data_IF_807463280685
#
_entry.id   IF_807463280685
#
_cell.length_a   1.000
_cell.length_b   1.000
_cell.length_c   1.000
_cell.angle_alpha   90.00
_cell.angle_beta   90.00
_cell.angle_gamma   90.00
#
_symmetry.space_group_name_H-M   'P 1'
#
loop_
_entity.id
_entity.type
_entity.pdbx_description
1 polymer ?
#
# COMPACT_ATOMS: atom_id res chain seq x y z
N UNK A 1 12.26 -22.87 -24.84
CA UNK A 1 13.30 -22.30 -26.03
C UNK A 1 14.22 -22.50 -26.17
N UNK A 2 14.97 -22.85 -27.12
CA UNK A 2 16.09 -23.23 -27.28
C UNK A 2 17.25 -22.09 -26.67
N UNK A 3 18.31 -22.33 -26.58
CA UNK A 3 19.54 -20.62 -26.67
C UNK A 3 19.42 -19.93 -27.70
N UNK A 4 19.47 -19.10 -27.03
CA UNK A 4 18.84 -17.55 -28.39
C UNK A 4 20.38 -17.56 -28.66
N UNK A 5 20.50 -18.09 -30.21
CA UNK A 5 21.57 -17.77 -31.35
C UNK A 5 21.44 -16.15 -32.00
N UNK A 6 22.67 -15.42 -31.67
CA UNK A 6 22.65 -13.89 -32.33
C UNK A 6 22.46 -14.62 -34.07
N UNK A 7 20.98 -14.17 -34.72
CA UNK A 7 20.84 -14.38 -36.17
C UNK A 7 20.20 -15.40 -36.27
N UNK A 8 20.13 -15.93 -35.42
CA UNK A 8 18.67 -17.16 -34.85
C UNK A 8 17.64 -16.66 -34.30
N UNK A 9 16.35 -16.36 -34.92
CA UNK A 9 15.40 -16.38 -33.58
C UNK A 9 14.84 -17.05 -32.51
N UNK A 10 14.07 -17.04 -31.91
CA UNK A 10 13.83 -17.71 -30.48
C UNK A 10 12.75 -18.94 -31.44
N UNK A 11 12.83 -20.44 -31.29
CA UNK A 11 12.87 -21.59 -31.54
C UNK A 11 12.03 -22.12 -30.46
N UNK A 12 11.23 -23.01 -30.84
CA UNK A 12 10.31 -23.57 -30.11
C UNK A 12 10.03 -24.77 -30.73
N UNK A 13 10.62 -26.07 -29.76
CA UNK A 13 10.70 -27.71 -29.84
C UNK A 13 8.97 -28.05 -29.84
N UNK A 14 8.85 -28.60 -30.49
CA UNK A 14 6.88 -29.42 -29.82
C UNK A 14 7.53 -30.84 -29.10
N UNK A 15 8.42 -31.00 -29.12
CA UNK A 15 8.90 -31.91 -28.22
C UNK A 15 9.41 -31.79 -26.63
N UNK A 16 9.57 -30.49 -26.52
CA UNK A 16 10.07 -29.74 -25.28
C UNK A 16 8.73 -28.46 -24.72
N UNK A 17 7.84 -29.42 -24.37
CA UNK A 17 6.69 -28.85 -23.36
C UNK A 17 6.43 -29.36 -21.87
N UNK A 18 6.54 -28.63 -21.38
CA UNK A 18 5.88 -28.78 -19.70
C UNK A 18 4.56 -28.70 -19.54
N UNK A 19 3.70 -29.57 -19.87
CA UNK A 19 2.33 -29.63 -19.25
C UNK A 19 1.98 -28.76 -18.01
N UNK A 20 1.40 -27.97 -17.09
CA UNK A 20 0.47 -28.13 -16.19
C UNK A 20 -0.87 -28.83 -16.17
N UNK A 21 -0.30 -29.29 -15.28
CA UNK A 21 -2.18 -30.05 -14.87
C UNK A 21 -2.71 -29.21 -14.18
N UNK A 22 -4.26 -29.54 -14.25
CA UNK A 22 -5.35 -28.45 -13.87
C UNK A 22 -6.65 -28.38 -14.92
N UNK A 23 -7.83 -27.53 -14.62
CA UNK A 23 -8.60 -27.19 -15.05
C UNK A 23 -8.92 -26.45 -16.15
N UNK A 24 -9.23 -27.25 -17.47
CA UNK A 24 -9.43 -26.92 -18.79
C UNK A 24 -10.05 -25.09 -18.79
N UNK A 25 -10.44 -24.71 -17.58
CA UNK A 25 -11.26 -23.14 -17.71
C UNK A 25 -9.68 -22.39 -16.90
N UNK A 26 -9.22 -22.67 -16.39
CA UNK A 26 -8.15 -22.23 -15.73
C UNK A 26 -6.98 -21.32 -16.70
N UNK A 27 -6.99 -20.33 -17.22
CA UNK A 27 -6.22 -19.54 -18.08
C UNK A 27 -5.16 -19.19 -17.74
N UNK A 28 -3.82 -18.90 -18.30
CA UNK A 28 -2.48 -18.51 -18.15
C UNK A 28 -3.01 -17.13 -17.79
N UNK A 29 -2.17 -16.25 -16.93
CA UNK A 29 -2.54 -14.80 -16.89
C UNK A 29 -1.64 -13.86 -16.67
N UNK A 30 -0.24 -14.37 -15.97
CA UNK A 30 0.93 -13.73 -16.14
C UNK A 30 1.86 -14.68 -15.85
N UNK A 31 3.43 -14.08 -16.35
CA UNK A 31 4.23 -14.73 -15.44
C UNK A 31 5.52 -14.00 -14.87
N UNK A 32 6.11 -14.62 -13.68
CA UNK A 32 6.82 -13.93 -13.02
C UNK A 32 7.94 -15.30 -12.70
N UNK A 33 9.37 -14.24 -12.17
CA UNK A 33 10.63 -15.26 -11.93
C UNK A 33 11.17 -14.63 -10.70
N UNK A 34 11.62 -15.63 -9.69
CA UNK A 34 12.28 -15.52 -8.08
C UNK A 34 13.54 -16.50 -8.38
N UNK A 35 15.03 -15.86 -8.50
CA UNK A 35 15.55 -16.69 -8.31
C UNK A 35 15.57 -17.94 -9.30
N UNK A 36 15.71 -19.11 -9.17
CA UNK A 36 16.18 -20.11 -10.41
C UNK A 36 14.35 -20.55 -9.99
N UNK A 37 13.10 -19.86 -9.90
CA UNK A 37 11.98 -20.03 -9.86
C UNK A 37 11.29 -19.47 -11.24
N UNK A 38 10.64 -20.13 -11.90
CA UNK A 38 9.71 -19.40 -12.80
C UNK A 38 8.39 -19.82 -12.23
N UNK A 39 7.32 -18.60 -11.95
CA UNK A 39 6.23 -18.79 -11.41
C UNK A 39 4.98 -18.05 -12.80
N UNK A 40 4.05 -19.23 -13.05
CA UNK A 40 3.18 -19.69 -14.07
C UNK A 40 1.90 -19.07 -13.04
N UNK A 41 1.70 -17.59 -13.49
CA UNK A 41 -0.32 -17.54 -12.65
C UNK A 41 -0.96 -18.12 -13.86
N UNK A 42 -2.26 -18.69 -13.85
CA UNK A 42 -2.70 -18.89 -14.09
C UNK A 42 -4.06 -17.79 -13.01
N UNK A 43 -5.78 -17.64 -13.70
CA UNK A 43 -6.62 -16.98 -13.08
C UNK A 43 -7.02 -17.52 -11.70
N UNK A 44 -6.99 -19.02 -11.42
CA UNK A 44 -7.44 -19.33 -10.27
C UNK A 44 -6.64 -20.13 -9.64
N UNK A 45 -5.22 -20.42 -10.12
CA UNK A 45 -3.79 -20.86 -9.64
C UNK A 45 -2.53 -20.45 -10.07
N UNK A 46 -1.25 -21.18 -9.05
CA UNK A 46 -0.11 -20.66 -9.52
C UNK A 46 0.73 -21.91 -9.42
N UNK A 47 1.38 -22.10 -10.40
CA UNK A 47 2.19 -23.22 -10.64
C UNK A 47 4.42 -22.82 -10.40
N UNK A 48 4.84 -23.21 -10.15
CA UNK A 48 6.26 -23.32 -10.01
C UNK A 48 7.08 -24.22 -10.82
N UNK A 49 7.83 -23.32 -11.68
CA UNK A 49 8.62 -24.39 -12.22
C UNK A 49 10.43 -24.33 -11.73
N UNK A 50 11.08 -25.23 -11.10
CA UNK A 50 12.42 -24.96 -10.91
C UNK A 50 13.43 -25.52 -12.13
N UNK A 51 14.14 -25.10 -11.72
CA UNK A 51 15.49 -25.65 -12.72
C UNK A 51 16.43 -24.94 -13.99
N UNK A 52 17.43 -25.20 -14.42
CA UNK A 52 17.66 -24.70 -15.60
C UNK A 52 17.37 -25.10 -16.59
N UNK A 53 17.08 -25.96 -17.34
CA UNK A 53 16.37 -26.56 -18.02
C UNK A 53 17.17 -27.27 -18.92
N UNK A 54 16.86 -27.84 -20.14
CA UNK A 54 18.22 -28.80 -21.08
C UNK A 54 19.06 -27.60 -21.18
N UNK A 55 20.53 -27.79 -21.45
CA UNK A 55 21.95 -27.51 -22.28
C UNK A 55 21.92 -27.28 -23.90
N UNK A 56 22.46 -26.85 -24.14
CA UNK A 56 23.16 -26.84 -25.24
C UNK A 56 22.98 -28.49 -25.96
N UNK A 57 23.40 -28.98 -25.22
CA UNK A 57 23.61 -30.26 -25.66
C UNK A 57 22.48 -31.44 -25.13
N UNK A 58 21.24 -30.98 -24.97
CA UNK A 58 19.88 -31.64 -24.83
C UNK A 58 20.03 -32.38 -23.01
N UNK A 59 21.21 -32.15 -22.36
CA UNK A 59 21.33 -32.62 -21.02
C UNK A 59 20.58 -31.69 -20.03
N UNK A 60 19.71 -32.45 -19.00
CA UNK A 60 19.10 -31.86 -18.15
C UNK A 60 17.83 -31.48 -18.27
N UNK A 61 17.27 -31.21 -17.18
CA UNK A 61 15.51 -30.90 -17.40
C UNK A 61 15.11 -29.97 -16.45
N UNK A 62 13.65 -29.15 -16.51
CA UNK A 62 13.25 -29.04 -15.47
C UNK A 62 12.29 -29.63 -14.80
N UNK A 63 12.67 -29.31 -13.34
CA UNK A 63 11.87 -30.34 -12.38
C UNK A 63 10.53 -30.13 -12.98
N UNK A 64 9.50 -31.26 -12.04
CA UNK A 64 7.81 -31.22 -12.38
C UNK A 64 7.60 -29.90 -11.76
N UNK A 65 6.34 -28.95 -12.67
CA UNK A 65 5.92 -28.52 -12.14
C UNK A 65 5.31 -28.98 -10.86
N UNK A 66 5.28 -27.86 -9.62
CA UNK A 66 4.73 -28.03 -8.28
C UNK A 66 3.63 -26.61 -8.58
N UNK A 67 2.26 -26.92 -7.86
CA UNK A 67 1.53 -26.44 -7.27
C UNK A 67 1.82 -25.41 -6.31
N UNK A 68 1.18 -24.30 -6.17
CA UNK A 68 2.08 -23.42 -5.12
C UNK A 68 0.80 -22.84 -4.88
N UNK A 69 -0.56 -22.64 -5.23
CA UNK A 69 -1.86 -22.57 -4.62
C UNK A 69 -2.70 -22.93 -6.08
N UNK A 70 -4.00 -23.13 -5.44
CA UNK A 70 -5.31 -23.76 -6.54
C UNK A 70 -6.28 -22.70 -6.01
N UNK A 71 -6.35 -21.51 -5.13
CA UNK A 71 -7.34 -20.68 -4.90
C UNK A 71 -6.70 -19.39 -5.13
N UNK A 72 -5.90 -18.98 -5.43
CA UNK A 72 -5.25 -17.65 -5.49
C UNK A 72 -4.25 -17.97 -7.43
N UNK A 73 -4.54 -16.93 -7.95
CA UNK A 73 -4.24 -17.00 -9.45
C UNK A 73 -3.99 -15.34 -9.31
N UNK A 74 -3.56 -15.17 -10.44
CA UNK A 74 -3.21 -13.21 -10.79
C UNK A 74 -4.32 -12.93 -11.73
N UNK A 75 -4.67 -11.53 -12.03
CA UNK A 75 -5.45 -10.85 -12.96
C UNK A 75 -4.95 -11.57 -14.26
N UNK A 76 -5.52 -11.60 -15.15
CA UNK A 76 -5.35 -11.59 -16.42
C UNK A 76 -4.45 -10.04 -17.08
N UNK A 77 -3.21 -10.31 -17.43
CA UNK A 77 -2.36 -8.85 -18.02
C UNK A 77 -1.88 -8.39 -16.69
N UNK A 78 -2.17 -8.49 -15.38
CA UNK A 78 -1.58 -7.73 -14.66
C UNK A 78 0.08 -8.16 -14.51
N UNK A 79 0.48 -6.29 -14.43
CA UNK A 79 2.26 -7.44 -14.21
C UNK A 79 2.82 -8.10 -12.70
N UNK A 80 3.79 -8.64 -12.97
CA UNK A 80 4.42 -9.06 -11.59
C UNK A 80 5.41 -8.40 -11.60
N UNK A 81 5.99 -8.25 -10.49
CA UNK A 81 7.32 -6.91 -9.65
C UNK A 81 8.04 -7.88 -8.67
N UNK A 82 9.57 -8.43 -8.94
CA UNK A 82 10.19 -9.08 -7.98
C UNK A 82 11.15 -8.23 -7.33
N UNK A 83 11.08 -7.87 -6.06
CA UNK A 83 12.04 -7.29 -5.00
C UNK A 83 12.10 -8.33 -4.07
N UNK A 84 13.74 -8.01 -3.24
CA UNK A 84 14.19 -8.41 -2.23
C UNK A 84 13.05 -9.30 -1.34
N UNK A 85 11.81 -8.58 -0.76
CA UNK A 85 11.00 -9.58 0.02
C UNK A 85 10.11 -10.40 -0.74
N UNK A 86 10.04 -10.25 -2.01
CA UNK A 86 9.51 -11.71 -3.11
C UNK A 86 8.91 -11.11 -3.95
N UNK A 87 7.92 -11.77 -4.76
CA UNK A 87 7.21 -11.29 -6.07
C UNK A 87 5.70 -11.15 -5.67
N UNK A 88 5.68 -9.62 -5.97
CA UNK A 88 4.46 -8.84 -5.82
C UNK A 88 3.23 -9.59 -7.31
N UNK A 89 2.25 -9.67 -7.19
CA UNK A 89 0.73 -9.56 -8.40
C UNK A 89 0.06 -8.97 -7.84
N UNK A 90 -1.29 -8.66 -8.64
CA UNK A 90 -2.75 -8.66 -8.01
C UNK A 90 -3.16 -9.79 -8.67
N UNK A 91 -4.41 -10.28 -7.55
CA UNK A 91 -5.47 -11.43 -7.75
C UNK A 91 -6.63 -10.43 -7.62
N UNK A 92 -7.54 -11.40 -8.12
CA UNK A 92 -8.97 -10.69 -8.03
C UNK A 92 -9.55 -10.01 -6.37
N UNK A 93 -9.06 -10.15 -5.35
CA UNK A 93 -8.96 -9.96 -4.04
C UNK A 93 -7.96 -8.57 -3.97
N UNK A 94 -7.18 -8.74 -4.28
CA UNK A 94 -6.32 -7.67 -4.27
C UNK A 94 -4.56 -7.55 -4.54
N UNK A 95 -3.26 -6.93 -3.73
CA UNK A 95 -1.99 -7.02 -4.05
C UNK A 95 -1.50 -8.34 -3.13
N UNK A 96 -1.28 -9.12 -3.70
CA UNK A 96 -0.21 -10.26 -3.23
C UNK A 96 0.93 -10.34 -3.41
N UNK A 97 1.50 -11.17 -2.44
CA UNK A 97 3.06 -11.05 -2.22
C UNK A 97 3.62 -12.82 -1.97
N UNK A 98 4.22 -13.22 -3.35
CA UNK A 98 4.63 -14.63 -2.93
C UNK A 98 5.87 -14.47 -2.81
N UNK A 99 6.28 -14.83 -0.95
CA UNK A 99 7.28 -14.68 0.06
C UNK A 99 8.36 -16.13 0.12
N UNK A 100 8.87 -16.46 1.33
CA UNK A 100 9.62 -17.85 1.41
C UNK A 100 8.57 -18.13 2.31
N UNK A 101 7.36 -17.72 2.82
CA UNK A 101 6.48 -18.22 3.45
C UNK A 101 5.65 -18.51 2.61
N UNK A 102 5.34 -18.48 1.18
CA UNK A 102 4.12 -18.35 0.16
C UNK A 102 3.36 -17.20 0.41
N UNK A 103 2.47 -17.64 -0.28
CA UNK A 103 1.53 -16.30 -0.67
C UNK A 103 0.56 -15.76 0.15
N UNK A 104 1.14 -14.41 0.36
CA UNK A 104 0.76 -13.67 1.46
C UNK A 104 -0.15 -12.81 0.92
N UNK A 105 -1.57 -12.15 1.38
CA UNK A 105 -2.10 -11.31 1.19
C UNK A 105 -1.95 -10.07 1.69
N UNK A 106 -1.42 -8.70 0.89
CA UNK A 106 -0.93 -7.86 1.54
C UNK A 106 -1.79 -6.24 1.62
N UNK A 107 -2.88 -6.43 0.68
CA UNK A 107 -4.05 -5.41 -0.33
C UNK A 107 -4.71 -5.15 0.83
N UNK A 108 -4.87 -5.85 2.26
CA UNK A 108 -5.79 -5.65 3.27
C UNK A 108 -6.37 -3.90 3.15
N UNK A 109 -5.47 -3.48 3.58
CA UNK A 109 -5.51 -2.16 4.01
C UNK A 109 -6.04 -0.99 3.08
N UNK A 110 -6.12 -1.37 1.51
CA UNK A 110 -6.53 -0.27 0.74
C UNK A 110 -7.30 -1.45 -0.39
N UNK A 111 -7.98 -2.75 -0.37
CA UNK A 111 -8.92 -3.34 -1.01
C UNK A 111 -10.02 -2.56 -0.76
N UNK A 112 -10.39 -1.71 -0.68
CA UNK A 112 -11.66 -0.78 -0.42
C UNK A 112 -11.20 0.06 -1.56
N UNK A 113 -9.74 0.88 -1.54
CA UNK A 113 -9.73 1.91 -2.66
C UNK A 113 -9.19 1.45 -3.84
N UNK A 114 -8.76 0.37 -4.10
CA UNK A 114 -8.07 -0.54 -4.88
C UNK A 114 -10.11 -1.07 -6.04
N UNK A 115 -10.23 -1.56 -5.10
CA UNK A 115 -11.85 -2.12 -5.67
C UNK A 115 -11.51 -2.48 -6.81
N UNK A 116 -12.31 -2.47 -7.71
CA UNK A 116 -11.98 -3.48 -9.12
C UNK A 116 -11.14 -2.66 -10.11
N UNK A 117 -10.38 -1.54 -9.35
CA UNK A 117 -9.16 -1.77 -10.20
C UNK A 117 -7.79 -2.09 -10.29
N UNK A 118 -7.56 -2.44 -11.42
CA UNK A 118 -6.42 -2.93 -12.35
C UNK A 118 -4.89 -2.35 -12.18
N UNK A 119 -4.14 -3.02 -11.61
CA UNK A 119 -2.83 -2.48 -11.60
C UNK A 119 -2.32 -2.79 -12.88
N UNK A 120 -1.85 -1.81 -13.39
CA UNK A 120 -1.04 -1.91 -14.88
C UNK A 120 0.01 -1.66 -14.99
N UNK A 121 1.02 -1.21 -14.02
CA UNK A 121 2.18 -1.55 -13.71
C UNK A 121 3.00 -1.43 -12.54
N UNK A 122 3.97 -2.09 -11.79
CA UNK A 122 4.69 -2.00 -10.96
C UNK A 122 5.73 -1.68 -10.79
N UNK A 123 6.58 -0.82 -9.87
CA UNK A 123 7.57 -0.57 -9.89
C UNK A 123 8.38 -0.03 -8.59
N UNK A 124 9.80 -0.35 -8.53
CA UNK A 124 10.18 0.07 -6.84
C UNK A 124 10.86 0.99 -7.21
N UNK A 125 10.53 2.07 -6.05
CA UNK A 125 11.77 3.69 -6.22
C UNK A 125 12.95 2.80 -4.73
N UNK A 126 13.87 2.40 -5.29
CA UNK A 126 14.85 2.02 -4.52
C UNK A 126 16.02 2.95 -3.38
N UNK A 127 15.28 3.83 -3.51
CA UNK A 127 15.65 5.35 -3.12
C UNK A 127 14.64 5.37 -1.77
N UNK A 128 13.84 4.90 -1.86
CA UNK A 128 12.53 5.39 -0.65
C UNK A 128 12.40 3.98 -0.10
N UNK A 129 12.66 2.53 -0.39
CA UNK A 129 12.10 1.65 -0.23
C UNK A 129 10.84 0.98 0.18
N UNK A 130 10.05 1.77 -1.41
CA UNK A 130 8.83 1.62 -0.96
C UNK A 130 8.54 0.72 -2.81
N UNK A 131 7.37 0.10 -3.19
CA UNK A 131 7.19 -0.39 -4.15
C UNK A 131 5.83 0.59 -4.76
N UNK A 132 5.77 0.58 -6.25
CA UNK A 132 4.53 1.42 -6.29
C UNK A 132 3.63 0.44 -7.33
N UNK A 133 2.46 0.81 -7.61
CA UNK A 133 1.84 -0.12 -8.04
C UNK A 133 0.65 1.05 -8.63
N UNK A 134 0.64 1.08 -10.00
CA UNK A 134 -0.10 2.14 -10.35
C UNK A 134 -1.99 1.68 -11.36
N UNK A 135 -2.49 2.40 -10.75
CA UNK A 135 -3.86 2.34 -11.82
C UNK A 135 -3.65 3.02 -12.79
N UNK A 136 -5.27 3.08 -13.09
CA UNK A 136 -5.45 4.22 -14.99
C UNK A 136 -5.24 5.56 -13.93
N UNK A 137 -5.00 6.16 -12.63
CA UNK A 137 -5.72 6.78 -11.58
C UNK A 137 -5.16 7.61 -10.88
N UNK A 138 -4.74 6.41 -9.94
CA UNK A 138 -3.45 6.60 -8.78
C UNK A 138 -2.50 5.48 -8.79
N UNK A 139 -1.90 5.99 -8.12
CA UNK A 139 -0.62 5.04 -7.67
C UNK A 139 -0.35 5.29 -6.40
N UNK A 140 -0.65 3.65 -6.13
CA UNK A 140 -0.68 3.34 -4.47
C UNK A 140 1.12 2.70 -4.12
N UNK A 141 1.10 3.00 -2.53
CA UNK A 141 2.90 2.70 -2.51
C UNK A 141 3.12 1.97 -1.42
N UNK A 142 3.73 0.77 -1.44
CA UNK A 142 4.31 -0.11 0.12
C UNK A 142 5.50 0.06 0.35
N UNK A 143 5.36 0.63 1.32
CA UNK A 143 6.85 0.88 2.19
C UNK A 143 7.00 -0.69 2.52
N UNK A 144 8.69 -1.01 2.29
CA UNK A 144 9.33 -2.59 2.43
C UNK A 144 9.60 -2.75 3.96
N UNK A 145 10.06 -1.12 4.53
CA UNK A 145 10.74 -1.23 5.71
C UNK A 145 9.47 -1.30 6.68
N UNK A 146 8.43 -0.56 6.48
CA UNK A 146 7.30 -0.15 7.29
C UNK A 146 5.93 -1.15 7.41
N UNK A 147 6.01 -1.83 6.24
CA UNK A 147 4.89 -2.27 5.64
C UNK A 147 3.66 -1.48 5.57
N UNK A 148 3.73 -0.67 5.01
CA UNK A 148 2.37 0.12 5.16
C UNK A 148 2.21 0.70 3.80
N UNK A 149 0.73 0.95 3.65
CA UNK A 149 0.08 1.64 2.64
C UNK A 149 -0.04 3.04 2.21
N UNK A 150 0.43 3.62 1.26
CA UNK A 150 0.33 5.06 0.87
C UNK A 150 -0.56 4.75 -0.66
N UNK A 151 -1.14 6.55 -0.75
CA UNK A 151 -2.03 6.61 -2.42
C UNK A 151 -1.49 8.11 -2.45
N UNK A 152 -0.99 7.87 -4.09
CA UNK A 152 -0.88 9.29 -4.22
C UNK A 152 -1.98 9.69 -5.64
N UNK A 153 -2.70 10.81 -5.37
CA UNK A 153 -3.93 11.16 -6.00
C UNK A 153 -2.92 12.08 -7.06
N UNK A 154 -3.00 12.42 -8.16
CA UNK A 154 -3.12 13.02 -9.40
C UNK A 154 -4.30 14.47 -9.62
N UNK A 155 -4.34 15.63 -8.85
CA UNK A 155 -5.10 16.42 -9.21
C UNK A 155 -5.37 16.51 -11.06
N UNK A 156 -4.73 16.21 -11.94
CA UNK A 156 -4.24 16.48 -13.00
C UNK A 156 -4.85 15.28 -13.61
N UNK A 157 -4.22 13.95 -13.64
CA UNK A 157 -5.04 12.83 -14.19
C UNK A 157 -6.86 12.52 -14.34
N UNK A 158 -7.54 13.60 -14.56
CA UNK A 158 -8.86 13.53 -14.43
C UNK A 158 -9.18 12.95 -15.85
N UNK A 159 -8.41 13.40 -16.77
CA UNK A 159 -8.87 13.55 -18.21
C UNK A 159 -7.83 12.54 -18.57
N UNK A 160 -6.69 12.21 -18.48
CA UNK A 160 -5.38 11.65 -18.52
C UNK A 160 -4.93 10.62 -17.84
N UNK A 161 -4.87 8.88 -18.28
CA UNK A 161 -4.49 7.96 -17.59
C UNK A 161 -3.09 7.65 -17.64
N UNK A 162 -2.48 7.06 -16.45
CA UNK A 162 -1.50 6.47 -15.76
C UNK A 162 -1.23 5.14 -16.84
N UNK A 163 -0.04 4.94 -17.38
CA UNK A 163 0.38 3.83 -18.28
C UNK A 163 1.59 3.31 -17.89
N UNK A 164 2.14 3.82 -17.51
CA UNK A 164 3.76 3.15 -16.49
C UNK A 164 4.37 3.95 -16.00
N UNK A 165 4.96 3.51 -15.27
CA UNK A 165 5.59 3.92 -13.88
C UNK A 165 7.26 3.44 -14.29
N UNK A 166 7.96 4.73 -13.98
CA UNK A 166 9.92 3.97 -14.20
C UNK A 166 10.47 4.92 -12.82
N UNK A 167 11.63 4.55 -13.18
CA UNK A 167 12.61 5.14 -11.61
C UNK A 167 13.97 4.96 -12.81
N UNK A 168 14.42 6.50 -12.58
CA UNK A 168 15.95 6.89 -13.26
C UNK A 168 16.79 7.52 -11.88
N UNK A 169 17.82 7.32 -11.59
CA UNK A 169 19.09 7.78 -10.37
C UNK A 169 18.00 7.88 -9.57
N UNK A 170 17.39 7.66 -9.07
CA UNK A 170 16.59 7.39 -7.67
C UNK A 170 15.55 8.95 -7.82
N UNK A 171 14.97 9.09 -8.96
CA UNK A 171 14.04 9.66 -9.41
C UNK A 171 12.64 8.82 -10.10
N UNK A 172 11.55 9.15 -9.65
CA UNK A 172 10.36 8.62 -10.07
C UNK A 172 9.83 9.13 -11.02
N UNK A 173 8.87 8.81 -11.94
CA UNK A 173 8.55 9.13 -13.43
C UNK A 173 7.01 8.32 -13.39
N UNK A 174 6.23 8.73 -14.14
CA UNK A 174 5.02 8.32 -13.99
C UNK A 174 4.50 8.68 -15.34
N UNK A 175 4.30 7.80 -16.63
CA UNK A 175 4.10 7.96 -18.05
C UNK A 175 2.77 8.23 -18.26
N UNK A 176 1.95 8.86 -18.84
CA UNK A 176 0.52 9.44 -18.88
C UNK A 176 0.20 8.79 -20.61
N UNK A 177 -1.11 8.45 -20.94
CA UNK A 177 -1.49 8.00 -22.02
C UNK A 177 -1.31 9.21 -23.33
N UNK A 178 -1.52 10.34 -22.71
CA UNK A 178 -0.74 11.55 -23.86
C UNK A 178 0.28 12.04 -24.24
N UNK A 179 1.50 11.12 -23.72
CA UNK A 179 2.60 11.25 -24.28
C UNK A 179 3.48 11.80 -22.74
N UNK A 180 3.39 12.31 -22.54
CA UNK A 180 3.26 13.07 -21.17
C UNK A 180 4.05 12.34 -20.00
N UNK A 181 5.71 12.69 -20.08
CA UNK A 181 5.92 12.00 -18.70
C UNK A 181 5.91 13.06 -17.57
N UNK A 182 5.65 12.63 -16.26
CA UNK A 182 5.84 13.62 -15.11
C UNK A 182 6.81 13.32 -14.46
N UNK A 183 7.94 14.26 -13.93
CA UNK A 183 8.48 13.97 -13.10
C UNK A 183 8.24 13.85 -11.69
N UNK A 184 8.58 12.81 -10.59
CA UNK A 184 8.48 13.25 -9.00
C UNK A 184 9.28 14.48 -8.69
N UNK A 185 8.28 15.17 -7.65
CA UNK A 185 9.20 16.23 -7.02
C UNK A 185 10.17 15.65 -6.13
N UNK A 186 11.57 16.08 -5.26
CA UNK A 186 12.05 15.98 -4.42
C UNK A 186 10.94 16.33 -3.70
N UNK A 187 11.35 15.03 -2.20
CA UNK A 187 10.89 14.64 -1.05
C UNK A 187 10.83 16.38 -0.23
N UNK A 188 11.84 16.81 -0.39
CA UNK A 188 12.57 17.79 0.23
C UNK A 188 12.13 19.18 -0.37
N UNK A 189 11.36 19.40 -1.77
CA UNK A 189 11.11 20.84 -2.62
C UNK A 189 9.76 21.00 -1.44
N UNK A 190 10.28 22.34 -0.77
CA UNK A 190 9.44 23.54 0.08
C UNK A 190 8.02 23.77 -0.43
N UNK A 191 7.52 23.47 -2.07
CA UNK A 191 6.13 23.07 -2.90
C UNK A 191 5.94 22.48 -3.33
N UNK A 192 5.01 21.33 -2.76
CA UNK A 192 4.86 19.47 -2.99
C UNK A 192 3.65 20.30 -4.10
N UNK A 193 3.58 20.15 -5.38
CA UNK A 193 2.77 20.93 -6.15
C UNK A 193 2.52 19.93 -7.53
N UNK A 194 0.86 19.90 -8.16
CA UNK A 194 1.08 18.42 -9.27
C UNK A 194 0.53 19.75 -10.23
N UNK A 195 1.36 19.50 -11.56
CA UNK A 195 0.84 20.17 -12.61
C UNK A 195 2.00 20.90 -12.94
N UNK A 196 1.82 21.80 -14.60
CA UNK A 196 2.85 22.27 -14.92
C UNK A 196 3.36 23.80 -14.19
N UNK A 197 3.94 24.23 -14.21
CA UNK A 197 4.66 25.43 -14.05
C UNK A 197 3.80 26.96 -14.20
N UNK A 198 2.53 26.78 -14.86
CA UNK A 198 1.81 28.04 -15.29
C UNK A 198 0.04 27.87 -14.03
N UNK A 199 0.26 26.20 -13.40
CA UNK A 199 -1.15 25.58 -13.03
C UNK A 199 -0.78 24.57 -11.77
N UNK A 200 -0.14 25.03 -10.84
CA UNK A 200 0.35 23.72 -9.73
C UNK A 200 -0.98 23.87 -8.64
N UNK A 201 -1.51 22.61 -8.41
CA UNK A 201 -2.49 22.34 -7.36
C UNK A 201 -1.43 21.81 -6.43
N UNK A 202 -1.60 22.25 -5.66
CA UNK A 202 -0.88 21.44 -3.91
C UNK A 202 -1.51 20.51 -3.73
N UNK A 203 0.08 19.76 -3.04
CA UNK A 203 -0.48 18.48 -2.82
C UNK A 203 -0.82 18.56 -1.26
N UNK A 204 -1.79 18.12 -1.08
CA UNK A 204 -2.55 18.12 0.48
C UNK A 204 -2.84 16.44 1.46
N UNK A 205 -2.28 16.63 2.72
CA UNK A 205 -1.54 15.34 3.52
C UNK A 205 -3.56 15.06 3.58
N UNK A 206 -3.79 13.79 3.57
CA UNK A 206 -4.61 12.98 4.29
C UNK A 206 -3.88 11.57 4.77
N UNK A 207 -4.26 11.70 6.12
CA UNK A 207 -3.36 10.70 6.49
C UNK A 207 -4.71 9.59 7.14
N UNK A 208 -5.19 8.47 7.45
CA UNK A 208 -5.88 7.90 8.38
C UNK A 208 -5.48 7.02 9.12
N UNK A 209 -5.06 6.32 9.91
CA UNK A 209 -5.11 5.46 11.07
C UNK A 209 -5.99 4.15 10.58
N UNK A 210 -5.23 3.04 11.06
CA UNK A 210 -6.24 1.66 11.65
C UNK A 210 -7.08 2.24 12.69
N UNK A 211 -8.03 1.25 12.98
CA UNK A 211 -8.18 1.10 14.54
C UNK A 211 -7.35 0.70 15.26
N UNK A 212 -7.22 1.66 16.36
CA UNK A 212 -6.24 1.47 17.32
C UNK A 212 -6.93 1.13 18.76
N UNK A 213 -7.09 -0.49 18.89
CA UNK A 213 -7.71 -1.19 19.84
C UNK A 213 -7.03 -0.77 21.57
N UNK A 214 -7.40 -0.79 22.79
CA UNK A 214 -6.98 -0.44 23.84
C UNK A 214 -6.80 -1.52 24.56
N UNK A 215 -7.78 -3.08 24.29
CA UNK A 215 -7.66 -4.25 25.21
C UNK A 215 -7.63 -5.19 24.88
N UNK A 216 -7.21 -6.75 24.40
CA UNK A 216 -7.63 -7.54 24.17
C UNK A 216 -9.43 -8.03 24.00
N UNK A 217 -9.52 -8.34 23.04
CA UNK A 217 -11.29 -9.47 22.45
C UNK A 217 -12.07 -8.79 23.87
N UNK A 218 -12.09 -8.07 25.20
CA UNK A 218 -13.23 -8.23 26.19
C UNK A 218 -12.75 -7.04 27.27
N UNK A 219 -12.95 -5.82 26.75
CA UNK A 219 -12.80 -4.30 27.35
C UNK A 219 -12.61 -3.47 26.79
N UNK A 220 -13.32 -2.00 27.67
CA UNK A 220 -13.31 -0.51 27.59
C UNK A 220 -11.89 -0.30 27.60
N UNK A 221 -11.19 0.29 26.74
CA UNK A 221 -9.98 1.11 27.50
C UNK A 221 -10.63 2.45 27.86
N UNK A 222 -10.13 3.52 28.44
CA UNK A 222 -10.39 4.76 28.46
C UNK A 222 -9.37 6.20 27.56
N UNK A 223 -9.95 6.20 26.37
CA UNK A 223 -8.75 7.81 25.71
C UNK A 223 -8.88 8.72 26.23
N UNK A 224 -8.87 9.56 26.28
CA UNK A 224 -8.67 10.73 27.45
C UNK A 224 -8.44 11.78 26.11
N UNK A 225 -7.47 11.69 25.80
CA UNK A 225 -6.94 12.90 24.54
C UNK A 225 -6.07 12.00 24.10
N UNK A 226 -5.81 12.86 22.38
CA UNK A 226 -4.44 12.75 21.50
C UNK A 226 -3.57 14.10 21.75
N UNK A 227 -2.38 14.01 21.08
CA UNK A 227 -1.59 14.92 20.48
C UNK A 227 -0.81 14.44 19.10
N UNK A 228 -0.45 15.71 18.56
CA UNK A 228 0.12 15.70 16.95
C UNK A 228 1.41 16.66 17.85
N UNK A 229 2.59 15.47 17.08
CA UNK A 229 3.94 16.86 17.20
C UNK A 229 3.94 16.37 15.66
N UNK A 230 4.89 17.70 15.53
CA UNK A 230 5.50 17.76 14.20
C UNK A 230 6.10 19.33 13.92
N UNK A 231 6.41 19.81 12.82
CA UNK A 231 7.48 21.06 12.74
C UNK A 231 5.88 21.59 11.40
N UNK A 232 5.62 23.53 12.04
CA UNK A 232 5.66 24.18 11.16
C UNK A 232 6.53 24.21 9.73
N UNK A 233 5.37 24.53 8.34
CA UNK A 233 6.38 24.76 7.16
C UNK A 233 5.83 25.67 6.02
N UNK A 234 4.39 26.03 6.64
CA UNK A 234 3.96 27.02 5.78
C UNK A 234 2.18 26.94 6.76
N UNK A 235 1.86 28.37 6.41
CA UNK A 235 0.13 28.37 7.09
C UNK A 235 -0.71 27.33 7.14
N UNK A 236 -1.02 26.93 7.65
CA UNK A 236 -2.05 25.23 7.42
C UNK A 236 -3.30 25.13 8.07
N UNK A 237 -4.58 24.83 7.41
CA UNK A 237 -5.44 23.99 8.79
C UNK A 237 -5.40 22.83 9.00
N UNK A 238 -5.18 22.37 10.75
CA UNK A 238 -5.33 20.84 10.38
C UNK A 238 -6.51 20.14 11.13
N UNK A 239 -7.08 19.11 10.25
CA UNK A 239 -8.60 18.80 10.78
C UNK A 239 -8.21 17.19 11.08
N UNK A 240 -8.88 17.19 12.10
CA UNK A 240 -8.74 15.62 13.20
C UNK A 240 -10.08 15.63 13.07
N UNK A 241 -10.58 14.29 12.76
CA UNK A 241 -11.65 13.74 12.61
C UNK A 241 -11.33 12.04 13.59
N UNK A 242 -12.42 12.14 14.24
CA UNK A 242 -12.51 10.97 15.06
C UNK A 242 -13.50 9.90 15.41
N UNK A 243 -13.21 8.92 15.01
CA UNK A 243 -14.25 7.54 15.04
C UNK A 243 -13.74 6.79 16.01
N UNK A 244 -15.08 5.88 16.57
CA UNK A 244 -15.17 4.61 17.62
C UNK A 244 -15.58 3.91 17.14
N UNK A 245 -15.59 2.92 18.12
CA UNK A 245 -15.89 1.30 18.26
C UNK A 245 -16.10 0.56 17.12
N UNK A 246 -15.20 0.56 15.87
CA UNK A 246 -15.48 -0.04 15.08
C UNK A 246 -16.50 0.71 13.49
N UNK A 247 -16.93 2.01 14.02
CA UNK A 247 -18.06 2.52 13.56
C UNK A 247 -17.34 3.68 12.73
N UNK A 248 -17.03 3.88 11.51
CA UNK A 248 -16.88 5.03 10.68
C UNK A 248 -17.14 6.35 10.27
N UNK A 249 -18.57 6.09 11.33
CA UNK A 249 -19.39 7.89 11.50
C UNK A 249 -18.11 8.37 12.41
N UNK A 250 -17.88 10.05 11.57
CA UNK A 250 -16.88 10.97 12.38
C UNK A 250 -17.67 11.35 13.56
N UNK A 251 -17.46 11.53 14.94
CA UNK A 251 -18.19 11.69 16.31
C UNK A 251 -17.48 12.96 16.20
N UNK A 252 -16.33 13.38 17.03
CA UNK A 252 -15.41 14.52 16.81
C UNK A 252 -14.87 15.28 15.57
N UNK A 253 -14.72 16.40 15.38
CA UNK A 253 -13.80 17.11 14.84
C UNK A 253 -13.12 18.04 15.47
N UNK A 254 -12.05 18.15 14.85
CA UNK A 254 -10.78 19.10 15.74
C UNK A 254 -10.35 20.26 14.45
N UNK A 255 -10.61 21.48 14.30
CA UNK A 255 -9.91 21.99 13.83
C UNK A 255 -8.45 23.41 14.40
N UNK A 256 -7.40 23.10 13.74
CA UNK A 256 -6.32 23.49 14.13
C UNK A 256 -5.61 24.52 12.91
N UNK A 257 -5.95 25.86 13.19
CA UNK A 257 -5.51 26.87 12.45
C UNK A 257 -3.65 27.66 12.55
N UNK A 258 -3.00 27.15 12.08
CA UNK A 258 -1.75 27.43 12.52
C UNK A 258 -1.13 28.59 11.30
N UNK A 259 -1.13 29.67 11.66
CA UNK A 259 -1.08 31.07 11.29
C UNK A 259 0.32 30.86 10.73
N UNK A 260 0.61 31.82 9.75
CA UNK A 260 1.98 31.99 9.49
C UNK A 260 2.90 33.34 10.84
N UNK A 261 2.08 34.04 11.40
CA UNK A 261 2.86 35.17 12.26
C UNK A 261 3.76 34.40 13.14
N UNK A 262 4.78 34.86 13.28
CA UNK A 262 5.85 34.50 14.44
C UNK A 262 6.40 33.01 14.56
N UNK A 263 5.83 32.32 13.47
CA UNK A 263 6.91 31.12 13.01
C UNK A 263 7.59 31.18 11.92
N UNK A 264 8.39 30.60 12.12
CA UNK A 264 9.38 29.75 10.81
C UNK A 264 9.87 28.47 10.30
N UNK A 265 9.92 27.84 9.02
CA UNK A 265 9.68 26.31 8.59
C UNK A 265 10.98 25.73 9.44
N UNK A 266 10.34 24.50 10.32
CA UNK A 266 11.21 23.80 11.20
C UNK A 266 10.96 24.22 12.39
N UNK A 267 9.98 25.13 13.02
CA UNK A 267 9.43 25.36 13.77
C UNK A 267 8.68 24.54 15.08
N UNK A 268 8.63 23.77 15.74
CA UNK A 268 8.13 22.87 16.38
C UNK A 268 6.61 23.21 16.66
N UNK A 269 5.56 22.25 16.49
CA UNK A 269 4.27 22.42 16.57
C UNK A 269 3.66 21.53 17.56
N UNK A 270 2.72 21.21 18.13
CA UNK A 270 1.57 20.59 18.81
C UNK A 270 0.18 21.01 18.71
N UNK A 271 -0.44 19.98 18.87
CA UNK A 271 -1.79 19.78 18.63
C UNK A 271 -2.57 18.89 19.74
N UNK A 272 -3.27 19.36 20.58
CA UNK A 272 -3.77 18.29 21.48
C UNK A 272 -5.38 18.52 21.38
N UNK A 273 -6.15 17.72 21.43
CA UNK A 273 -7.33 17.28 21.95
C UNK A 273 -7.96 16.54 22.78
N UNK A 274 -9.17 16.44 23.36
CA UNK A 274 -9.96 15.93 24.36
C UNK A 274 -11.01 15.28 23.52
N UNK A 275 -10.78 13.51 23.81
CA UNK A 275 -12.19 12.88 23.18
C UNK A 275 -12.94 12.72 23.76
N UNK A 276 -14.26 12.90 23.03
CA UNK A 276 -15.82 13.23 24.10
C UNK A 276 -16.03 11.67 24.31
N UNK A 277 -15.93 10.67 23.69
CA UNK A 277 -16.03 9.23 23.94
C UNK A 277 -14.84 8.77 24.73
N UNK A 278 -14.50 8.79 25.60
CA UNK A 278 -13.50 8.44 26.81
C UNK A 278 -13.48 7.17 26.87
N UNK A 279 -14.79 6.24 26.84
CA UNK A 279 -14.43 4.64 26.95
C UNK A 279 -15.58 4.36 25.76
N UNK A 280 -14.14 3.73 24.85
CA UNK A 280 -14.48 2.98 23.51
C UNK A 280 -13.74 2.20 23.87
N UNK A 281 -13.96 0.90 22.71
CA UNK A 281 -13.14 -0.57 22.71
C UNK A 281 -11.96 0.19 21.68
N UNK A 282 -12.61 0.52 20.46
CA UNK A 282 -11.40 0.85 19.90
C UNK A 282 -11.19 2.84 19.19
N UNK A 283 -10.55 3.11 18.91
CA UNK A 283 -10.78 4.85 18.27
C UNK A 283 -9.46 4.81 16.44
N UNK A 284 -10.30 5.40 15.74
CA UNK A 284 -9.43 5.88 14.74
C UNK A 284 -9.68 7.52 14.40
N UNK A 285 -8.65 7.61 13.65
CA UNK A 285 -8.06 9.22 13.46
C UNK A 285 -7.91 9.35 11.61
N UNK A 286 -8.68 10.23 11.03
CA UNK A 286 -8.18 10.60 10.04
C UNK A 286 -7.69 12.42 10.20
N UNK A 287 -6.78 12.71 9.75
CA UNK A 287 -5.97 14.11 9.45
C UNK A 287 -5.85 14.34 8.17
N UNK A 288 -6.32 15.70 8.06
CA UNK A 288 -6.82 16.33 6.86
C UNK A 288 -6.05 17.75 6.52
N UNK A 289 -5.53 18.19 6.02
CA UNK A 289 -4.58 19.09 5.41
C UNK A 289 -5.43 20.14 4.82
N UNK A 290 -5.43 21.26 4.86
CA UNK A 290 -6.23 22.10 4.40
C UNK A 290 -5.91 23.89 3.94
N UNK A 291 -5.95 24.33 2.78
CA UNK A 291 -5.35 25.52 3.34
C UNK A 291 -6.07 26.57 4.12
N UNK A 292 -5.74 27.40 4.69
CA UNK A 292 -6.11 28.59 5.64
C UNK A 292 -6.41 29.85 4.72
N UNK A 293 -7.35 30.25 4.85
CA UNK A 293 -8.26 31.23 4.06
C UNK A 293 -7.30 32.25 3.85
N UNK A 294 -6.92 32.95 2.82
CA UNK A 294 -6.05 33.97 2.17
C UNK A 294 -4.73 33.37 2.25
N UNK A 295 -4.25 32.16 2.16
CA UNK A 295 -3.09 31.87 2.22
C UNK A 295 -2.27 30.74 0.85
N UNK A 296 -1.47 30.59 0.24
CA UNK A 296 -0.68 29.93 -0.38
C UNK A 296 -0.83 28.75 0.37
N UNK A 297 -1.16 27.65 -0.25
CA UNK A 297 -0.25 26.32 0.68
C UNK A 297 0.89 25.86 -0.05
N UNK A 298 1.65 26.29 0.23
CA UNK A 298 3.13 25.64 0.05
C UNK A 298 3.74 24.04 0.99
N UNK A 299 4.28 23.62 1.82
CA UNK A 299 4.24 22.04 2.77
C UNK A 299 3.70 22.71 3.54
N UNK A 300 2.78 22.16 4.19
CA UNK A 300 1.91 23.18 5.19
C UNK A 300 2.70 22.62 6.66
N UNK A 301 2.72 21.43 7.14
CA UNK A 301 3.34 20.69 7.98
C UNK A 301 3.61 19.28 8.29
N UNK A 302 4.87 18.93 8.71
CA UNK A 302 5.42 17.71 8.45
C UNK A 302 4.94 17.02 10.19
N UNK A 303 4.22 15.68 10.30
CA UNK A 303 4.15 15.19 11.10
C UNK A 303 4.78 13.78 11.77
N UNK A 304 5.27 14.30 13.05
CA UNK A 304 6.47 13.65 13.01
C UNK A 304 5.42 12.15 14.60
N UNK A 305 4.75 12.71 14.68
CA UNK A 305 4.39 11.49 16.03
C UNK A 305 2.68 11.86 16.55
N UNK A 306 1.60 10.94 16.85
CA UNK A 306 0.54 10.63 17.28
C UNK A 306 1.12 9.96 18.66
N UNK A 307 0.40 10.89 19.84
CA UNK A 307 0.51 10.58 21.35
C UNK A 307 -0.98 10.33 21.28
N UNK A 308 -1.48 9.06 22.25
CA UNK A 308 -2.61 8.77 22.87
C UNK A 308 -2.51 8.78 24.24
N UNK A 309 -2.96 9.85 24.93
CA UNK A 309 -3.16 9.41 26.25
C UNK A 309 -4.38 8.17 26.57
N UNK A 310 -3.91 7.02 27.35
CA UNK A 310 -4.66 5.54 27.71
C UNK A 310 -5.12 5.77 29.11
N UNK A 311 -6.18 5.77 29.46
CA UNK A 311 -6.32 5.20 31.32
C UNK A 311 -6.68 3.51 31.05
N UNK A 312 -5.81 2.80 31.60
CA UNK A 312 -5.99 1.27 31.51
C UNK A 312 -6.81 1.02 33.20
N UNK A 313 -7.82 0.51 32.87
CA UNK A 313 -8.51 0.71 34.14
C UNK A 313 -8.29 -1.13 34.55
N UNK A 314 -7.87 -1.57 35.18
CA UNK A 314 -6.76 -2.82 35.90
C UNK A 314 -8.69 -3.37 36.35
N UNK A 315 -8.95 -4.41 35.43
CA UNK A 315 -9.96 -5.12 35.69
C UNK A 315 -9.91 -5.97 36.81
N UNK A 316 -10.77 -5.75 37.73
CA UNK A 316 -10.58 -7.02 38.57
C UNK A 316 -11.90 -8.18 38.30
N UNK A 317 -10.60 -9.16 37.51
CA UNK A 317 -11.30 -10.27 37.01
C UNK A 317 -12.32 -11.18 38.35
N UNK A 318 -13.33 -10.83 38.45
CA UNK A 318 -14.31 -11.81 38.59
C UNK A 318 -14.33 -13.06 38.33
N UNK A 319 -13.58 -13.96 38.61
CA UNK A 319 -13.82 -15.60 38.70
C UNK A 319 -15.26 -15.69 38.90
N UNK A 320 -15.92 -16.30 37.85
CA UNK A 320 -17.28 -16.65 38.02
C UNK A 320 -17.28 -17.70 39.29
N UNK A 321 -17.67 -17.78 39.81
CA UNK A 321 -17.43 -19.15 41.11
C UNK A 321 -18.88 -20.26 40.27
N UNK A 322 -18.23 -21.12 39.23
CA UNK A 322 -19.28 -22.08 39.21
C UNK A 322 -20.33 -22.93 40.47
N UNK A 323 -21.39 -22.16 40.14
CA UNK A 323 -22.46 -23.01 40.82
C UNK A 323 -22.46 -24.49 40.36
N UNK A 324 -21.33 -25.08 41.11
CA UNK A 324 -22.25 -26.91 41.03
C UNK A 324 -23.76 -26.82 41.97
N UNK A 325 -24.61 -26.82 40.81
CA UNK A 325 -26.02 -27.44 41.40
C UNK A 325 -25.27 -29.47 41.42
N UNK A 326 -25.74 -29.58 42.80
CA UNK A 326 -25.48 -30.51 43.42
C UNK A 326 -26.68 -31.75 43.27
N UNK A 327 -26.76 -32.47 41.92
CA UNK A 327 -27.53 -33.31 42.03
C UNK A 327 -27.86 -34.23 42.94
N UNK A 328 -28.95 -34.17 43.60
CA UNK A 328 -29.54 -35.35 43.97
C UNK A 328 -30.05 -35.85 43.89
#
# INVERSE_FOLDING_TARGET
>A
SKEYELGFGVSFSDSFYVPLDGLDDDKPSALGSAGNTLYIFREKSIWAINGEGPSKTGSGTYYAPQLVSNTIGALKGSPTYLTEQGLFFQDSRGIQLIGPNGVQYIGSAIEDQLGSSRVIDIDQSLKEGIVRFATDTNVFTYSLDFQQWSKYVYARISSNKIIGLGENDGTNYIMLNNGEIWKEADSQSANPRDGLSSDLTPIVLKLRTGWISFNDIQGFGRAYRFAFLGEYQSAVRITVKVSYDYDDTVVDTYNFDVASSGRSAGDPVQFRGHLSKQKCEAVKFEILEATLEGSTILAGIIIENLALEIGTKRGIFRTTTTNTIGAS
#
